data_IF_047092452702
#
_entry.id   IF_047092452702
#
_cell.length_a   1.000
_cell.length_b   1.000
_cell.length_c   1.000
_cell.angle_alpha   90.00
_cell.angle_beta   90.00
_cell.angle_gamma   90.00
#
_symmetry.space_group_name_H-M   'P 1'
#
loop_
_entity.id
_entity.type
_entity.pdbx_description
1 polymer ?
#
# COMPACT_ATOMS: atom_id res chain seq x y z
N UNK A 1 -19.08 -15.39 1.39
CA UNK A 1 -18.11 -15.03 2.02
C UNK A 1 -18.03 -15.10 3.65
N UNK A 2 -16.83 -16.01 4.22
CA UNK A 2 -16.76 -15.53 5.77
C UNK A 2 -16.01 -14.25 6.11
N UNK A 3 -16.08 -13.87 7.35
CA UNK A 3 -15.75 -12.49 7.78
C UNK A 3 -14.17 -12.76 7.66
N UNK A 4 -13.73 -14.03 8.35
CA UNK A 4 -11.69 -14.33 8.04
C UNK A 4 -11.72 -14.11 5.89
N UNK A 5 -12.27 -14.54 5.18
CA UNK A 5 -11.69 -14.83 3.90
C UNK A 5 -11.52 -13.34 3.47
N UNK A 6 -12.91 -12.24 3.93
CA UNK A 6 -12.78 -11.19 3.52
C UNK A 6 -11.63 -10.18 4.64
N UNK A 7 -10.99 -10.60 5.15
CA UNK A 7 -10.03 -10.24 5.97
C UNK A 7 -8.70 -10.69 5.13
N UNK A 8 -8.44 -11.62 4.82
CA UNK A 8 -7.59 -12.15 4.48
C UNK A 8 -7.27 -11.81 2.36
N UNK A 9 -8.48 -11.38 2.02
CA UNK A 9 -8.30 -10.24 0.75
C UNK A 9 -8.03 -8.70 1.01
N UNK A 10 -8.50 -8.54 2.15
CA UNK A 10 -8.55 -7.03 2.59
C UNK A 10 -6.73 -7.13 2.71
N UNK A 11 -6.28 -7.90 3.47
CA UNK A 11 -4.45 -8.48 3.70
C UNK A 11 -4.00 -8.03 2.66
N UNK A 12 -4.81 -9.37 1.39
CA UNK A 12 -3.34 -9.65 0.55
C UNK A 12 -3.51 -8.18 -0.48
N UNK A 13 -5.20 -7.36 -0.66
CA UNK A 13 -5.02 -6.05 -1.17
C UNK A 13 -4.16 -5.08 -0.75
N UNK A 14 -3.58 -5.17 0.69
CA UNK A 14 -3.29 -3.88 0.80
C UNK A 14 -1.36 -4.39 0.67
N UNK A 15 -1.28 -6.01 0.96
CA UNK A 15 0.20 -6.02 0.76
C UNK A 15 0.84 -6.01 -0.96
N UNK A 16 -0.18 -6.29 -1.78
CA UNK A 16 -0.04 -6.45 -2.99
C UNK A 16 0.02 -4.51 -3.58
N UNK A 17 -0.58 -3.91 -3.12
CA UNK A 17 -0.55 -2.47 -2.92
C UNK A 17 0.94 -1.92 -2.93
N UNK A 18 1.28 -2.07 -1.47
CA UNK A 18 2.75 -1.84 -1.01
C UNK A 18 3.45 -2.68 -1.45
N UNK A 19 3.04 -3.74 -2.20
CA UNK A 19 4.10 -4.67 -3.22
C UNK A 19 4.63 -3.58 -4.74
N UNK A 20 3.35 -3.31 -5.22
CA UNK A 20 3.44 -3.11 -6.23
C UNK A 20 4.06 -1.13 -5.89
N UNK A 21 3.39 -0.91 -5.40
CA UNK A 21 4.38 0.13 -4.84
C UNK A 21 5.92 0.56 -5.03
N UNK A 22 6.01 -0.29 -4.19
CA UNK A 22 7.75 -0.79 -3.74
C UNK A 22 8.46 -0.86 -5.16
N UNK A 23 7.91 -1.82 -5.92
CA UNK A 23 8.19 -2.33 -7.05
C UNK A 23 8.72 -1.22 -8.15
N UNK A 24 7.44 -0.63 -8.61
CA UNK A 24 7.43 0.55 -9.27
C UNK A 24 7.52 1.94 -8.84
N UNK A 25 8.23 2.01 -7.81
CA UNK A 25 9.12 3.49 -7.09
C UNK A 25 10.59 2.91 -7.24
N UNK A 26 10.93 1.68 -7.12
CA UNK A 26 12.38 1.19 -7.06
C UNK A 26 12.92 1.51 -8.92
N UNK A 27 11.83 0.69 -9.85
CA UNK A 27 12.30 0.95 -11.15
C UNK A 27 12.00 2.26 -11.65
N UNK A 28 11.48 3.30 -11.47
CA UNK A 28 11.79 4.76 -11.26
C UNK A 28 12.57 5.37 -11.02
N UNK A 29 13.53 5.21 -9.65
CA UNK A 29 14.42 5.61 -9.30
C UNK A 29 15.69 5.00 -10.09
N UNK A 30 15.29 3.79 -10.50
CA UNK A 30 16.29 2.90 -10.89
C UNK A 30 17.05 3.58 -12.41
N UNK A 31 15.94 3.65 -13.35
CA UNK A 31 15.54 3.21 -14.65
C UNK A 31 14.89 4.91 -15.27
N UNK A 32 14.99 5.88 -14.59
CA UNK A 32 14.04 7.05 -15.29
C UNK A 32 12.44 6.72 -15.47
N UNK A 33 12.10 5.66 -15.41
CA UNK A 33 10.68 5.00 -15.98
C UNK A 33 10.21 4.42 -15.16
N UNK A 34 8.72 4.50 -15.39
CA UNK A 34 8.13 3.62 -14.85
C UNK A 34 8.25 2.06 -15.20
N UNK A 35 8.09 1.09 -14.57
CA UNK A 35 8.80 -0.43 -14.89
C UNK A 35 8.70 -1.17 -13.55
N UNK A 36 8.51 -2.67 -13.99
CA UNK A 36 9.09 -2.77 -12.49
C UNK A 36 10.28 -3.90 -12.64
N UNK A 37 11.14 -3.25 -11.24
CA UNK A 37 12.31 -3.48 -11.29
C UNK A 37 12.54 -3.67 -9.86
N UNK A 38 14.04 -4.94 -9.55
CA UNK A 38 14.09 -4.98 -8.24
C UNK A 38 15.70 -4.35 -8.05
N UNK A 39 16.11 -3.90 -6.86
CA UNK A 39 17.09 -2.89 -6.96
C UNK A 39 18.82 -3.79 -6.86
N UNK A 40 19.70 -3.82 -7.76
CA UNK A 40 21.36 -4.04 -7.56
C UNK A 40 21.29 -2.96 -6.50
N UNK A 41 21.75 -3.27 -5.38
CA UNK A 41 22.33 -2.20 -4.09
C UNK A 41 23.38 -2.73 -3.54
N UNK A 42 23.87 -2.12 -3.21
CA UNK A 42 25.65 -2.78 -2.29
C UNK A 42 25.03 -3.31 -0.89
N UNK A 43 23.59 -3.05 -0.77
CA UNK A 43 23.40 -4.40 0.29
C UNK A 43 22.54 -5.14 -0.20
N UNK A 44 22.46 -6.87 -1.25
CA UNK A 44 21.72 -7.32 -1.85
C UNK A 44 19.91 -7.66 -1.16
N UNK A 45 19.62 -6.07 -1.24
CA UNK A 45 17.93 -5.97 -0.59
C UNK A 45 17.04 -7.00 -1.84
N UNK A 46 17.15 -8.03 -1.19
CA UNK A 46 16.46 -9.15 -2.03
C UNK A 46 14.63 -9.31 -1.90
N UNK A 47 14.16 -9.88 -2.89
CA UNK A 47 13.00 -9.72 -3.17
C UNK A 47 11.81 -10.48 -2.03
N UNK A 48 12.82 -10.72 -1.13
CA UNK A 48 12.08 -11.71 0.21
C UNK A 48 11.99 -10.41 1.15
N UNK A 49 12.98 -9.11 1.20
CA UNK A 49 13.16 -8.36 2.02
C UNK A 49 11.63 -7.08 1.74
N UNK A 50 11.94 -7.42 0.21
CA UNK A 50 10.97 -6.40 -0.29
C UNK A 50 8.91 -6.96 -0.07
N UNK A 51 9.08 -8.44 0.18
CA UNK A 51 8.11 -8.77 0.06
C UNK A 51 7.73 -8.89 1.84
N UNK A 52 8.66 -8.91 2.55
CA UNK A 52 8.73 -9.07 4.34
C UNK A 52 7.78 -7.51 4.71
N UNK A 53 8.36 -6.30 3.91
CA UNK A 53 7.91 -5.11 4.71
C UNK A 53 7.15 -5.09 4.00
N UNK A 54 6.48 -5.31 2.43
CA UNK A 54 4.82 -5.34 2.18
C UNK A 54 3.88 -5.74 3.09
N UNK A 55 4.05 -7.11 3.86
CA UNK A 55 3.84 -7.79 4.42
C UNK A 55 3.36 -7.10 6.13
N UNK A 56 4.68 -6.75 6.88
CA UNK A 56 4.43 -5.83 7.66
C UNK A 56 3.68 -4.98 7.21
N UNK A 57 3.64 -3.89 6.73
CA UNK A 57 3.13 -2.44 5.94
C UNK A 57 1.44 -3.22 5.73
N UNK A 58 1.17 -3.86 5.00
CA UNK A 58 -0.22 -4.58 4.84
C UNK A 58 -0.99 -4.90 6.13
N UNK A 59 0.03 -5.70 7.23
CA UNK A 59 -0.48 -5.54 8.74
C UNK A 59 -0.93 -5.10 9.52
N UNK A 60 -0.05 -3.72 9.29
CA UNK A 60 -0.48 -2.52 9.86
C UNK A 60 -1.46 -1.96 9.41
N UNK A 61 -1.84 -1.75 8.28
CA UNK A 61 -2.94 -0.89 7.33
C UNK A 61 -4.03 -1.85 7.54
N UNK A 62 -4.12 -3.37 7.79
CA UNK A 62 -5.35 -4.00 7.99
C UNK A 62 -5.42 -3.61 9.54
N UNK A 63 -4.90 -3.86 10.47
CA UNK A 63 -5.11 -3.05 11.64
C UNK A 63 -5.71 -1.76 12.01
N UNK A 64 -5.30 -0.89 11.28
CA UNK A 64 -5.72 0.90 11.49
C UNK A 64 -7.21 0.98 10.29
N UNK A 65 -7.19 -0.20 9.80
CA UNK A 65 -8.49 -0.47 8.65
C UNK A 65 -9.54 -1.00 9.47
N UNK A 66 -9.09 -2.30 10.20
CA UNK A 66 -10.26 -2.70 11.15
C UNK A 66 -10.94 -1.41 12.36
N UNK A 67 -10.32 -0.69 12.86
CA UNK A 67 -10.22 -0.08 14.11
C UNK A 67 -10.81 1.59 13.55
N UNK A 68 -10.43 2.00 12.03
CA UNK A 68 -11.39 2.67 11.85
C UNK A 68 -12.49 2.03 10.96
N UNK A 69 -12.52 1.39 10.91
CA UNK A 69 -14.14 0.67 10.66
C UNK A 69 -15.02 0.59 11.75
N UNK A 70 -14.51 -0.08 12.76
CA UNK A 70 -14.70 0.17 14.39
C UNK A 70 -15.84 1.35 14.69
N UNK A 71 -14.87 2.55 14.12
CA UNK A 71 -15.24 3.64 14.82
C UNK A 71 -16.16 4.45 14.19
N UNK A 72 -16.20 4.36 12.69
CA UNK A 72 -16.72 4.83 11.97
C UNK A 72 -18.53 3.56 11.59
N UNK A 73 -18.22 2.75 12.06
CA UNK A 73 -19.66 1.82 11.72
C UNK A 73 -20.79 3.00 12.71
N UNK A 74 -20.40 3.22 13.60
CA UNK A 74 -21.32 4.01 14.08
C UNK A 74 -22.02 5.48 13.66
N UNK A 75 -21.08 5.87 12.15
CA UNK A 75 -21.32 7.19 11.77
C UNK A 75 -21.30 7.48 10.83
N UNK A 76 -20.75 6.41 9.78
CA UNK A 76 -20.67 6.70 8.45
C UNK A 76 -22.31 5.74 7.27
N UNK A 77 -22.18 6.67 6.27
CA UNK A 77 -23.18 6.00 5.17
C UNK A 77 -22.19 5.85 4.24
N UNK A 78 -22.44 4.67 3.26
CA UNK A 78 -21.63 3.68 2.12
C UNK A 78 -20.15 4.66 1.87
N UNK A 79 -20.42 6.03 1.58
CA UNK A 79 -19.02 6.72 0.93
C UNK A 79 -17.87 6.80 1.72
N UNK A 80 -18.37 6.61 2.81
CA UNK A 80 -17.16 6.64 4.42
C UNK A 80 -16.26 5.80 3.94
N UNK A 81 -16.88 4.74 3.58
CA UNK A 81 -16.02 3.09 2.96
C UNK A 81 -15.01 3.05 2.16
N UNK A 82 -15.23 3.70 1.02
CA UNK A 82 -14.39 4.08 0.08
C UNK A 82 -13.05 5.04 0.54
N UNK A 83 -13.38 5.93 1.55
CA UNK A 83 -12.14 7.17 2.00
C UNK A 83 -11.37 6.33 3.16
N UNK A 84 -12.22 5.66 3.80
CA UNK A 84 -11.35 4.69 5.06
C UNK A 84 -10.41 3.59 4.18
N UNK A 85 -10.81 2.87 2.90
CA UNK A 85 -9.49 2.12 2.57
C UNK A 85 -8.75 2.68 1.87
N UNK A 86 -8.90 4.21 0.79
CA UNK A 86 -7.90 4.66 0.16
C UNK A 86 -6.56 5.55 1.56
N UNK A 87 -7.38 5.96 2.51
CA UNK A 87 -6.76 5.85 3.49
C UNK A 87 -5.67 4.82 4.03
N UNK A 88 -6.30 3.44 4.23
CA UNK A 88 -5.16 2.42 4.22
C UNK A 88 -4.50 1.71 3.61
N UNK A 89 -4.95 1.90 2.06
CA UNK A 89 -3.51 1.78 0.92
C UNK A 89 -2.99 3.00 1.17
N UNK A 90 -2.74 4.01 1.60
CA UNK A 90 -2.30 5.23 1.63
C UNK A 90 -1.07 4.83 2.31
N UNK A 91 -1.81 4.20 3.70
CA UNK A 91 -0.64 3.96 4.86
C UNK A 91 0.25 2.88 4.48
N UNK A 92 -0.07 2.03 3.68
CA UNK A 92 0.68 0.53 3.42
C UNK A 92 1.22 0.75 2.45
N UNK A 93 1.06 1.77 1.17
CA UNK A 93 2.32 2.17 0.74
C UNK A 93 3.59 3.31 1.34
N UNK A 94 3.11 3.75 2.07
CA UNK A 94 3.67 4.97 3.25
C UNK A 94 4.82 4.19 4.09
N UNK A 95 4.44 2.79 4.83
CA UNK A 95 5.37 1.85 5.34
C UNK A 95 5.99 0.92 5.03
N UNK A 96 5.22 0.92 3.52
CA UNK A 96 6.39 -0.77 2.71
C UNK A 96 7.26 0.32 1.97
N UNK A 97 7.48 1.26 1.73
CA UNK A 97 8.51 2.42 1.34
C UNK A 97 9.55 1.55 0.89
N UNK A 98 10.75 1.09 0.76
CA UNK A 98 12.51 0.58 0.59
C UNK A 98 13.16 2.02 1.73
N UNK A 99 13.99 1.48 2.49
CA UNK A 99 14.94 1.56 3.04
C UNK A 99 15.57 2.70 2.34
N UNK A 100 15.32 4.41 2.70
CA UNK A 100 16.83 5.13 1.83
C UNK A 100 18.52 4.53 1.71
N UNK A 101 18.29 4.16 3.21
CA UNK A 101 19.87 3.37 3.16
C UNK A 101 20.30 2.52 2.26
N UNK A 102 19.17 1.52 1.61
CA UNK A 102 19.73 0.68 0.46
C UNK A 102 20.15 1.13 -0.40
N UNK A 103 19.42 2.84 -0.91
CA UNK A 103 19.58 3.26 -2.03
C UNK A 103 21.37 3.46 -1.79
N UNK A 104 22.09 3.61 -0.04
CA UNK A 104 23.29 4.03 -0.25
C UNK A 104 23.58 5.88 0.01
N UNK A 105 22.10 6.39 0.14
CA UNK A 105 21.91 8.04 1.18
C UNK A 105 22.00 8.02 2.17
N UNK A 106 22.79 8.97 2.00
CA UNK A 106 22.83 10.33 3.21
C UNK A 106 21.34 10.96 3.98
N UNK A 107 20.63 10.42 3.52
CA UNK A 107 19.21 11.32 3.32
C UNK A 107 18.78 11.99 5.16
N UNK A 108 19.21 12.91 5.42
CA UNK A 108 17.67 13.52 6.70
C UNK A 108 16.46 12.35 6.57
N UNK A 109 15.70 12.28 8.60
CA UNK A 109 15.13 11.34 8.42
C UNK A 109 13.72 11.66 7.75
N UNK A 110 13.37 13.20 6.97
CA UNK A 110 12.55 13.67 6.62
C UNK A 110 12.13 13.54 5.02
N UNK A 111 13.51 13.48 4.07
CA UNK A 111 13.72 13.27 2.76
C UNK A 111 13.38 12.11 1.86
N UNK A 112 13.33 11.08 2.94
CA UNK A 112 12.42 9.43 2.29
C UNK A 112 10.88 10.04 1.82
N UNK A 113 10.37 10.30 3.08
CA UNK A 113 8.87 10.54 2.96
C UNK A 113 8.43 11.53 1.56
N UNK A 114 9.30 12.44 1.91
CA UNK A 114 8.97 13.66 0.33
C UNK A 114 9.26 13.03 -0.75
N UNK A 115 10.71 12.39 -0.90
CA UNK A 115 11.23 11.99 -2.11
C UNK A 115 10.40 10.93 -2.48
N UNK A 116 10.23 9.93 -1.77
CA UNK A 116 9.94 8.38 -1.63
C UNK A 116 8.32 8.59 -1.66
N UNK A 117 7.71 9.05 -1.17
CA UNK A 117 6.36 9.27 -0.69
C UNK A 117 5.49 10.37 -1.34
N UNK A 118 5.97 11.29 -0.99
CA UNK A 118 4.81 12.50 -1.33
C UNK A 118 5.44 13.27 -2.64
N UNK A 119 6.50 12.50 -3.42
CA UNK A 119 6.33 13.34 -4.47
C UNK A 119 6.57 12.56 -5.63
N UNK A 120 5.50 11.18 -5.38
CA UNK A 120 5.26 10.17 -6.30
C UNK A 120 3.59 9.62 -6.07
N UNK A 121 2.90 10.82 -6.40
CA UNK A 121 1.98 11.10 -6.44
C UNK A 121 1.04 10.43 -7.40
N UNK A 122 1.91 10.15 -8.90
CA UNK A 122 1.60 9.88 -9.88
C UNK A 122 1.71 8.47 -9.91
N UNK A 123 2.24 7.30 -9.12
CA UNK A 123 2.16 6.05 -8.55
C UNK A 123 1.02 6.17 -7.29
N UNK A 124 0.96 6.85 -6.14
CA UNK A 124 0.36 7.04 -5.16
C UNK A 124 -1.17 6.23 -5.28
N UNK A 125 -1.46 7.34 -6.13
CA UNK A 125 -3.05 8.01 -6.53
C UNK A 125 -3.61 6.72 -7.23
N UNK A 126 -3.07 6.38 -8.05
CA UNK A 126 -3.75 5.15 -9.25
C UNK A 126 -3.74 4.11 -8.16
N UNK A 127 -3.12 3.54 -7.34
CA UNK A 127 -2.79 2.23 -7.03
C UNK A 127 -3.60 2.64 -5.70
N UNK A 128 -3.85 3.50 -4.55
CA UNK A 128 -4.72 4.04 -3.81
C UNK A 128 -6.39 3.68 -4.35
N UNK A 129 -6.51 4.29 -5.60
CA UNK A 129 -8.17 4.32 -5.62
C UNK A 129 -8.23 2.81 -6.64
N UNK A 130 -7.17 1.92 -7.00
CA UNK A 130 -7.52 0.86 -7.60
C UNK A 130 -7.42 -0.09 -6.30
N UNK A 131 -6.76 -0.08 -5.13
CA UNK A 131 -7.70 -1.01 -3.70
C UNK A 131 -8.77 -0.02 -3.60
N UNK A 132 -9.27 1.38 -3.53
CA UNK A 132 -10.34 1.27 -2.91
C UNK A 132 -11.65 0.78 -4.10
N UNK A 133 -11.26 0.78 -5.17
CA UNK A 133 -12.15 0.16 -6.09
C UNK A 133 -12.48 -1.18 -6.20
N UNK A 134 -11.00 -2.06 -5.75
CA UNK A 134 -11.28 -3.52 -6.01
C UNK A 134 -12.08 -3.79 -4.92
N UNK A 135 -11.57 -3.48 -3.41
CA UNK A 135 -12.04 -3.85 -2.24
C UNK A 135 -13.93 -3.49 -2.26
N UNK A 136 -14.31 -2.67 -3.04
CA UNK A 136 -15.60 -2.23 -3.38
C UNK A 136 -16.13 -2.90 -4.27
N UNK A 137 -15.90 -3.53 -5.02
CA UNK A 137 -16.51 -4.18 -6.13
C UNK A 137 -16.93 -5.61 -5.26
N UNK A 138 -15.27 -6.52 -3.93
CA UNK A 138 -16.07 -7.40 -3.48
C UNK A 138 -16.76 -7.61 -2.28
N UNK A 139 -16.62 -6.23 -1.97
CA UNK A 139 -17.24 -6.15 -0.52
C UNK A 139 -18.80 -5.50 -0.92
N UNK A 140 -19.11 -5.29 -1.88
CA UNK A 140 -20.53 -4.92 -2.62
C UNK A 140 -21.84 -5.83 -2.24
N UNK A 141 -22.78 -5.68 -1.56
CA UNK A 141 -23.65 -6.83 -1.90
C UNK A 141 -23.73 -7.53 -3.13
N UNK A 142 -24.14 -8.46 -3.50
CA UNK A 142 -23.96 -9.08 -4.59
C UNK A 142 -25.72 -9.20 -4.74
N UNK A 143 -26.32 -8.11 -5.80
CA UNK A 143 -27.52 -7.59 -6.18
C UNK A 143 -28.00 -9.08 -7.04
N UNK A 144 -28.84 -9.95 -5.82
CA UNK A 144 -29.24 -10.83 -6.52
C UNK A 144 -30.67 -10.42 -7.61
N UNK A 145 -30.04 -10.41 -8.79
CA UNK A 145 -30.88 -10.34 -9.98
C UNK A 145 -31.68 -11.46 -10.54
#
# INVERSE_FOLDING_TARGET
>A
MSRFLRGVCDLLLLVAVAALYGACLTAKLQTGAYGLAIPDAPYTYERADFLIDAVFAGLVALAALIVAERLWRRRAPGRGRVAVTFVAALLAMYLGMPDPRVFGNTWARWEPTFELFLHQWDIVLPLALAAAAARRMWRAPRRSA
#
